data_IF_849003478959
#
_entry.id   IF_849003478959
#
_cell.length_a   1.000
_cell.length_b   1.000
_cell.length_c   1.000
_cell.angle_alpha   90.00
_cell.angle_beta   90.00
_cell.angle_gamma   90.00
#
_symmetry.space_group_name_H-M   'P 1'
#
loop_
_entity.id
_entity.type
_entity.pdbx_description
1 polymer ?
#
# COMPACT_ATOMS: atom_id res chain seq x y z
N UNK A 1 -1.93 0.00 14.79
CA UNK A 1 -2.94 -1.23 14.11
C UNK A 1 -2.19 -2.81 14.70
N UNK A 2 -3.03 -3.09 15.25
CA UNK A 2 -2.63 -4.53 15.42
C UNK A 2 -2.10 -5.53 14.41
N UNK A 3 -1.40 -6.61 14.21
CA UNK A 3 -0.48 -6.99 13.41
C UNK A 3 -1.41 -7.97 12.49
N UNK A 4 -2.64 -8.50 12.97
CA UNK A 4 -3.29 -9.32 12.19
C UNK A 4 -4.45 -8.29 11.56
N UNK A 5 -4.34 -7.28 11.93
CA UNK A 5 -5.26 -6.01 11.17
C UNK A 5 -4.35 -5.43 9.88
N UNK A 6 -3.06 -5.66 10.43
CA UNK A 6 -1.85 -4.77 9.60
C UNK A 6 -1.80 -5.82 8.21
N UNK A 7 -1.72 -7.52 8.54
CA UNK A 7 -1.99 -8.06 7.46
C UNK A 7 -3.07 -8.11 6.51
N UNK A 8 -4.24 -7.70 7.02
CA UNK A 8 -5.39 -7.72 6.05
C UNK A 8 -4.88 -6.27 5.52
N UNK A 9 -4.30 -5.27 6.02
CA UNK A 9 -4.53 -3.92 5.50
C UNK A 9 -3.00 -4.08 3.88
N UNK A 10 -2.50 -5.26 4.22
CA UNK A 10 -1.72 -5.58 2.95
C UNK A 10 -2.14 -6.14 1.94
N UNK A 11 -3.03 -7.04 2.24
CA UNK A 11 -3.78 -7.42 1.19
C UNK A 11 -4.59 -6.94 0.85
N UNK A 12 -5.42 -5.72 0.79
CA UNK A 12 -6.09 -4.32 0.61
C UNK A 12 -5.14 -3.83 -0.16
N UNK A 13 -3.86 -3.36 0.55
CA UNK A 13 -3.23 -2.40 -0.80
C UNK A 13 -2.64 -3.22 -2.06
N UNK A 14 -2.57 -4.22 -2.35
CA UNK A 14 -2.33 -5.36 -3.47
C UNK A 14 -3.39 -5.40 -4.42
N UNK A 15 -4.79 -5.42 -3.75
CA UNK A 15 -5.99 -5.68 -4.43
C UNK A 15 -6.35 -3.98 -4.86
N UNK A 16 -5.74 -3.11 -4.09
CA UNK A 16 -6.01 -1.79 -4.42
C UNK A 16 -5.63 -1.35 -5.52
N UNK A 17 -4.00 -1.69 -5.49
CA UNK A 17 -3.36 -1.90 -6.66
C UNK A 17 -3.52 -2.31 -7.85
N UNK A 18 -4.29 -3.69 -8.31
CA UNK A 18 -4.41 -4.37 -9.61
C UNK A 18 -5.82 -3.64 -9.26
N UNK A 19 -6.67 -2.79 -8.78
CA UNK A 19 -7.38 -2.19 -9.76
C UNK A 19 -7.23 -1.06 -10.13
N UNK A 20 -6.41 -0.36 -9.26
CA UNK A 20 -6.10 1.02 -10.11
C UNK A 20 -6.07 1.53 -11.96
N UNK A 21 -6.96 2.57 -12.56
CA UNK A 21 -6.93 2.86 -13.78
C UNK A 21 -5.98 3.10 -14.02
N UNK A 22 -4.35 3.61 -13.36
CA UNK A 22 -3.34 4.30 -13.90
C UNK A 22 -2.28 4.27 -12.40
N UNK A 23 -0.90 4.55 -12.46
CA UNK A 23 -0.23 4.11 -11.30
C UNK A 23 -0.42 5.37 -10.72
N UNK A 24 -0.36 5.37 -9.19
CA UNK A 24 -0.75 6.35 -8.09
C UNK A 24 0.59 6.99 -7.56
N UNK A 25 1.16 7.85 -7.08
CA UNK A 25 2.22 7.88 -6.31
C UNK A 25 1.80 7.91 -4.65
N UNK A 26 3.07 7.52 -4.09
CA UNK A 26 2.63 6.60 -2.61
C UNK A 26 2.02 7.80 -1.41
N UNK A 27 2.16 8.94 -2.02
CA UNK A 27 2.23 10.40 -1.36
C UNK A 27 0.11 10.18 -1.12
N UNK A 28 0.07 10.15 -2.39
CA UNK A 28 -1.24 10.40 -3.50
C UNK A 28 -2.45 9.04 -2.12
N UNK A 29 -1.84 7.40 -2.33
CA UNK A 29 -2.26 6.59 -1.75
C UNK A 29 -2.58 6.18 -0.55
N UNK A 30 -1.63 6.77 0.64
CA UNK A 30 -1.04 6.70 1.44
C UNK A 30 -1.50 8.34 2.72
N UNK A 31 -2.45 9.20 1.65
CA UNK A 31 -2.93 10.39 2.05
C UNK A 31 -4.29 9.92 3.05
N UNK A 32 -4.19 10.47 4.61
CA UNK A 32 -4.64 10.15 5.78
C UNK A 32 -4.95 8.93 5.86
N UNK A 33 -4.46 7.64 5.48
CA UNK A 33 -3.52 6.51 5.55
C UNK A 33 -2.77 6.08 6.29
N UNK A 34 -1.75 7.34 6.38
CA UNK A 34 -0.39 6.72 7.36
C UNK A 34 -0.61 7.16 8.88
N UNK A 35 -1.50 7.69 9.77
CA UNK A 35 -2.12 7.76 10.47
C UNK A 35 -2.78 6.44 11.21
N UNK A 36 -2.86 5.27 10.95
CA UNK A 36 -3.45 4.57 11.04
C UNK A 36 -2.42 3.18 11.53
N UNK A 37 -0.97 3.46 10.26
CA UNK A 37 0.38 2.73 10.60
C UNK A 37 0.79 3.14 12.23
N UNK A 38 1.72 2.08 12.18
CA UNK A 38 3.13 2.41 13.14
C UNK A 38 4.28 3.16 12.16
N UNK A 39 5.21 3.67 12.59
CA UNK A 39 6.22 3.95 11.86
C UNK A 39 6.70 2.45 11.30
N UNK A 40 6.85 1.27 11.63
CA UNK A 40 7.54 0.51 10.87
C UNK A 40 6.40 -0.28 9.75
N UNK A 41 5.18 -0.23 10.37
CA UNK A 41 4.25 -0.74 9.25
C UNK A 41 3.69 0.00 8.77
N UNK A 42 3.75 1.16 8.52
CA UNK A 42 3.99 2.36 7.15
C UNK A 42 4.91 1.90 6.06
N UNK A 43 6.47 1.75 6.59
CA UNK A 43 7.71 1.72 5.65
C UNK A 43 7.20 0.40 5.22
N UNK A 44 6.90 -0.56 5.77
CA UNK A 44 6.56 -1.68 5.07
C UNK A 44 5.23 -1.60 4.23
N UNK A 45 4.47 -0.81 4.13
CA UNK A 45 3.21 -0.71 3.84
C UNK A 45 3.52 -0.16 2.37
N UNK A 46 4.33 1.00 2.14
CA UNK A 46 4.78 1.54 1.00
C UNK A 46 5.69 0.81 0.30
N UNK A 47 6.64 0.05 0.92
CA UNK A 47 7.62 -0.51 -0.19
C UNK A 47 6.71 -1.60 -0.73
N UNK A 48 5.70 -2.24 0.00
CA UNK A 48 4.80 -3.40 -0.82
C UNK A 48 3.85 -2.59 -2.10
N UNK A 49 3.45 -0.88 -1.73
CA UNK A 49 2.59 -0.54 -2.45
C UNK A 49 3.61 0.07 -3.94
N UNK A 50 4.77 0.17 -3.48
CA UNK A 50 5.62 -0.03 -4.51
C UNK A 50 6.22 -0.81 -5.53
N UNK A 51 6.80 -2.14 -4.83
CA UNK A 51 6.81 -2.98 -5.63
C UNK A 51 5.23 -3.79 -6.30
N UNK A 52 3.85 -3.59 -6.11
CA UNK A 52 2.95 -3.92 -6.56
C UNK A 52 2.92 -3.08 -7.53
N UNK A 53 2.60 -1.60 -7.57
CA UNK A 53 3.16 -1.02 -8.79
C UNK A 53 3.66 -0.83 -9.66
N UNK A 54 4.93 -1.20 -9.61
CA UNK A 54 6.09 -1.92 -10.29
C UNK A 54 5.23 -3.01 -11.01
N UNK A 55 5.20 -4.21 -10.18
CA UNK A 55 4.24 -5.19 -11.47
C UNK A 55 3.67 -5.00 -12.05
N UNK A 56 2.76 -4.11 -11.86
CA UNK A 56 1.23 -3.96 -12.73
C UNK A 56 1.86 -3.05 -13.83
N UNK A 57 2.24 -2.12 -13.52
CA UNK A 57 2.19 -1.13 -15.16
C UNK A 57 3.80 -1.23 -15.53
N UNK A 58 4.89 -2.04 -15.30
CA UNK A 58 6.31 -1.64 -15.83
C UNK A 58 6.16 -3.13 -16.29
N UNK A 59 5.56 -3.92 -16.81
CA UNK A 59 5.00 -5.23 -17.30
C UNK A 59 5.16 -4.78 -19.29
#
# INVERSE_FOLDING_TARGET
MEEREFRDELERIRLDVESFARPLSPCEYFHGREKIFRDDQFREAVALFLESQQKRFEE
#
